data_IF_211652188141
#
_entry.id   IF_211652188141
#
_cell.length_a   1.000
_cell.length_b   1.000
_cell.length_c   1.000
_cell.angle_alpha   90.00
_cell.angle_beta   90.00
_cell.angle_gamma   90.00
#
_symmetry.space_group_name_H-M   'P 1'
#
loop_
_entity.id
_entity.type
_entity.pdbx_description
1 polymer ?
#
# COMPACT_ATOMS: atom_id res chain seq x y z
N UNK A 1 13.14 0.48 -11.79
CA UNK A 1 12.65 -0.87 -10.91
C UNK A 1 11.11 -0.50 -10.62
N UNK A 2 10.19 -1.04 -10.51
CA UNK A 2 9.38 -0.80 -10.32
C UNK A 2 8.99 -0.51 -8.45
N UNK A 3 9.71 -1.42 -7.85
CA UNK A 3 9.80 -1.22 -6.17
C UNK A 3 10.47 -0.02 -6.15
N UNK A 4 11.22 0.48 -6.64
CA UNK A 4 12.39 2.00 -6.34
C UNK A 4 10.87 3.12 -6.33
N UNK A 5 10.21 2.78 -7.52
CA UNK A 5 8.93 3.90 -7.30
C UNK A 5 8.15 3.47 -6.83
N UNK A 6 7.74 2.14 -5.95
CA UNK A 6 6.75 2.19 -4.94
C UNK A 6 7.67 3.09 -3.61
N UNK A 7 8.98 2.67 -3.01
CA UNK A 7 9.54 3.31 -1.88
C UNK A 7 9.84 4.80 -2.81
N UNK A 8 9.78 5.43 -3.61
CA UNK A 8 9.89 6.20 -3.68
C UNK A 8 8.77 7.18 -3.08
N UNK A 9 7.27 7.07 -3.73
CA UNK A 9 6.24 7.26 -3.66
C UNK A 9 5.84 7.38 -2.17
N UNK A 10 6.15 6.42 -1.31
CA UNK A 10 5.65 6.71 0.48
C UNK A 10 6.64 7.75 0.58
N UNK A 11 8.28 7.89 0.19
CA UNK A 11 8.73 9.39 0.45
C UNK A 11 7.82 10.31 0.05
N UNK A 12 7.59 10.73 -1.11
CA UNK A 12 6.71 11.69 -1.60
C UNK A 12 5.46 11.90 -0.79
N UNK A 13 4.62 11.05 -0.41
CA UNK A 13 3.39 11.01 0.21
C UNK A 13 3.59 11.61 1.51
N UNK A 14 4.93 11.01 2.24
CA UNK A 14 5.25 11.62 3.49
C UNK A 14 5.08 13.50 3.81
N UNK A 15 5.82 14.09 2.37
CA UNK A 15 5.92 15.28 2.84
C UNK A 15 5.01 16.05 1.86
N UNK A 16 3.62 15.45 1.75
CA UNK A 16 2.90 15.95 1.11
C UNK A 16 1.66 17.50 1.79
N UNK A 17 1.34 18.31 0.99
CA UNK A 17 0.33 19.12 1.93
C UNK A 17 -0.97 18.64 2.15
N UNK A 18 -1.59 19.00 3.81
CA UNK A 18 -2.93 18.75 3.83
C UNK A 18 -3.99 18.82 3.03
N UNK A 19 -4.55 17.81 2.65
CA UNK A 19 -5.61 17.86 1.76
C UNK A 19 -4.95 17.48 0.64
N UNK A 20 -3.69 16.94 0.30
CA UNK A 20 -3.88 17.11 -1.35
C UNK A 20 -3.46 15.47 -2.21
N UNK A 21 -3.42 14.21 -1.37
CA UNK A 21 -3.26 13.40 -1.72
C UNK A 21 -4.48 12.74 -2.05
N UNK A 22 -5.23 12.35 -3.44
CA UNK A 22 -5.75 11.17 -3.55
C UNK A 22 -5.47 10.09 -3.94
N UNK A 23 -6.50 9.17 -4.40
CA UNK A 23 -6.01 7.24 -4.59
C UNK A 23 -4.91 6.90 -5.30
N UNK A 24 -4.65 7.70 -6.74
CA UNK A 24 -3.54 7.35 -7.35
C UNK A 24 -2.49 7.62 -7.23
N UNK A 25 -2.53 9.03 -5.91
CA UNK A 25 -0.66 8.93 -5.11
C UNK A 25 -0.71 8.14 -4.19
N UNK A 26 -1.67 7.59 -3.55
CA UNK A 26 -0.78 6.07 -2.62
C UNK A 26 -0.50 4.81 -3.52
N UNK A 27 0.62 4.88 -2.81
CA UNK A 27 1.64 4.06 -2.83
C UNK A 27 1.20 2.22 -3.14
N UNK A 28 0.23 1.67 -3.53
CA UNK A 28 -0.59 0.06 -3.37
C UNK A 28 0.54 -0.33 -3.96
N UNK A 29 0.62 -1.72 -2.74
CA UNK A 29 1.43 -2.38 -3.35
C UNK A 29 0.98 -3.13 -3.99
N UNK A 30 1.00 -2.92 -5.45
CA UNK A 30 0.24 -3.60 -6.65
C UNK A 30 1.82 -3.15 -7.78
N UNK A 31 1.87 -3.52 -8.97
CA UNK A 31 3.06 -3.51 -9.71
C UNK A 31 2.56 -2.26 -10.88
N UNK A 32 1.15 -1.38 -10.83
CA UNK A 32 0.70 -0.89 -11.58
C UNK A 32 0.03 0.14 -11.49
N UNK A 33 -0.06 1.82 -11.86
CA UNK A 33 -0.44 2.51 -11.36
C UNK A 33 -1.69 2.19 -11.14
N UNK A 34 -2.89 2.28 -10.01
CA UNK A 34 -4.51 2.31 -10.37
C UNK A 34 -5.11 3.39 -9.70
N UNK A 35 -6.42 3.59 -10.12
CA UNK A 35 -6.84 4.69 -9.77
C UNK A 35 -8.60 4.53 -9.23
N UNK A 36 -8.62 3.02 -8.86
CA UNK A 36 -9.37 2.69 -7.91
C UNK A 36 -9.38 1.54 -6.98
N UNK A 37 -10.35 1.16 -6.02
CA UNK A 37 -10.18 0.09 -5.28
C UNK A 37 -10.41 -1.14 -6.07
N UNK A 38 -11.33 -1.34 -7.02
CA UNK A 38 -11.56 -2.73 -7.73
C UNK A 38 -10.23 -3.20 -8.37
N UNK A 39 -8.87 -2.53 -8.28
CA UNK A 39 -7.85 -2.77 -8.89
C UNK A 39 -7.03 -3.50 -7.82
N UNK A 40 -7.12 -3.30 -6.41
CA UNK A 40 -6.68 -4.04 -5.23
C UNK A 40 -7.10 -5.80 -4.87
N UNK A 41 -6.95 -6.19 -6.48
CA UNK A 41 -7.43 -7.78 -6.28
C UNK A 41 -6.23 -8.37 -5.71
N UNK A 42 -6.60 -9.70 -5.08
CA UNK A 42 -5.74 -9.94 -4.21
C UNK A 42 -4.46 -11.01 -5.59
N UNK A 43 -5.19 -11.95 -6.80
CA UNK A 43 -3.66 -11.86 -7.45
C UNK A 43 -3.02 -10.52 -7.65
N UNK A 44 -3.83 -8.81 -7.58
CA UNK A 44 -2.55 -8.05 -8.24
C UNK A 44 -1.67 -7.56 -6.54
N UNK A 45 -2.24 -8.03 -5.28
CA UNK A 45 -1.28 -7.82 -4.47
C UNK A 45 -0.55 -9.18 -3.95
N UNK A 46 -0.82 -10.34 -4.43
CA UNK A 46 0.08 -11.46 -4.35
C UNK A 46 1.46 -11.55 -5.64
N UNK A 47 0.92 -11.03 -6.34
CA UNK A 47 1.80 -10.66 -7.51
C UNK A 47 2.87 -9.77 -6.89
N UNK A 48 2.71 -8.93 -6.45
CA UNK A 48 3.59 -7.33 -5.91
C UNK A 48 4.58 -8.27 -4.44
N UNK A 49 3.72 -8.79 -3.60
CA UNK A 49 4.30 -9.69 -2.42
C UNK A 49 5.25 -10.63 -2.75
N UNK A 50 4.56 -11.53 -4.28
CA UNK A 50 5.53 -12.78 -4.19
C UNK A 50 6.90 -12.55 -4.94
N UNK A 51 6.96 -10.95 -5.63
CA UNK A 51 8.23 -10.85 -6.30
C UNK A 51 9.57 -10.88 -5.67
N UNK A 52 10.81 -11.70 -6.55
CA UNK A 52 11.72 -11.78 -6.00
C UNK A 52 12.95 -10.10 -6.15
N UNK A 53 12.27 -9.38 -7.17
CA UNK A 53 13.10 -8.34 -7.37
C UNK A 53 13.21 -7.44 -6.33
N UNK A 54 12.59 -7.33 -5.26
CA UNK A 54 12.44 -6.88 -4.20
C UNK A 54 13.08 -6.56 -2.98
N UNK A 55 14.17 -5.59 -3.44
CA UNK A 55 15.37 -5.45 -2.62
C UNK A 55 15.40 -5.64 -1.23
N UNK A 56 15.74 -6.62 -0.37
CA UNK A 56 15.66 -6.50 1.07
C UNK A 56 14.45 -7.52 1.59
N UNK A 57 14.04 -8.44 0.83
CA UNK A 57 12.71 -9.68 1.15
C UNK A 57 13.41 -11.05 0.61
N UNK A 58 15.02 -11.07 -0.03
CA UNK A 58 15.63 -12.15 -0.31
C UNK A 58 15.40 -12.80 0.39
N UNK A 59 15.19 -14.35 0.23
CA UNK A 59 14.48 -15.63 1.08
C UNK A 59 13.81 -15.25 1.96
N UNK A 60 13.24 -14.32 1.98
CA UNK A 60 12.17 -13.96 3.13
C UNK A 60 11.00 -14.85 2.67
N UNK A 61 10.03 -15.89 3.27
CA UNK A 61 9.12 -16.36 3.88
C UNK A 61 7.71 -15.24 2.90
N UNK A 62 6.80 -16.11 2.52
CA UNK A 62 5.50 -15.31 2.15
C UNK A 62 4.89 -14.56 3.32
N UNK A 63 4.84 -15.32 4.53
CA UNK A 63 4.03 -14.82 5.66
C UNK A 63 5.42 -13.37 6.55
N UNK A 64 6.47 -13.94 6.10
CA UNK A 64 7.45 -12.91 6.78
C UNK A 64 7.78 -11.22 5.36
N UNK A 65 7.26 -11.36 4.80
CA UNK A 65 6.98 -10.35 3.52
C UNK A 65 5.61 -9.16 3.98
N UNK A 66 4.78 -10.19 4.75
CA UNK A 66 3.30 -9.82 4.70
C UNK A 66 3.52 -9.02 5.53
N UNK A 67 4.19 -9.55 7.01
CA UNK A 67 4.51 -8.40 7.99
C UNK A 67 5.17 -7.92 7.88
N UNK A 68 5.90 -7.22 6.91
CA UNK A 68 7.03 -6.56 6.70
C UNK A 68 5.88 -5.31 5.90
N UNK A 69 4.86 -5.83 5.32
CA UNK A 69 4.11 -5.07 4.68
C UNK A 69 3.00 -4.17 5.58
N UNK A 70 2.19 -5.05 6.57
CA UNK A 70 0.95 -4.65 7.46
C UNK A 70 1.86 -3.30 8.20
N UNK A 71 2.84 -3.32 8.72
CA UNK A 71 3.77 -2.33 9.53
C UNK A 71 3.64 -1.51 8.98
N UNK A 72 2.94 -0.80 7.65
CA UNK A 72 2.80 0.06 6.57
C UNK A 72 1.55 0.37 6.61
N UNK A 73 0.38 -0.70 6.26
CA UNK A 73 -0.69 -0.88 5.78
C UNK A 73 -1.91 -1.22 6.95
N UNK A 74 -1.90 -1.45 7.96
CA UNK A 74 -2.18 -0.98 9.08
C UNK A 74 -3.15 0.21 9.01
N UNK A 75 -4.29 0.49 9.50
CA UNK A 75 -5.71 1.07 8.60
C UNK A 75 -5.37 2.23 9.50
N UNK A 76 -4.79 1.83 11.51
CA UNK A 76 -5.21 3.16 12.37
C UNK A 76 -3.97 3.74 12.05
N UNK A 77 -2.58 3.16 11.67
CA UNK A 77 -0.91 3.86 11.39
C UNK A 77 -1.03 4.85 10.62
N UNK A 78 -2.21 4.04 9.37
CA UNK A 78 -1.93 4.80 7.84
C UNK A 78 -2.50 6.04 8.10
N UNK A 79 -3.69 5.80 8.64
CA UNK A 79 -4.44 6.97 9.20
C UNK A 79 -3.56 8.18 10.04
N UNK A 80 -3.25 7.69 10.81
CA UNK A 80 -2.52 8.44 11.61
C UNK A 80 -1.50 9.42 11.29
N UNK A 81 -0.88 8.93 10.18
CA UNK A 81 0.62 9.25 9.46
C UNK A 81 -0.07 10.50 8.04
N UNK A 82 -1.14 9.50 7.55
CA UNK A 82 -1.49 10.17 5.83
C UNK A 82 -3.04 10.73 6.49
N UNK A 83 -3.52 10.57 7.26
CA UNK A 83 -5.30 10.44 6.92
C UNK A 83 -5.59 12.40 6.82
N UNK A 84 -5.29 13.18 7.56
CA UNK A 84 -5.04 14.47 7.19
C UNK A 84 -4.36 14.91 5.83
N UNK A 85 -3.92 14.47 5.42
CA UNK A 85 -3.40 14.44 3.66
C UNK A 85 -4.22 14.16 2.59
N UNK A 86 -5.49 13.28 3.31
CA UNK A 86 -5.97 13.18 1.87
C UNK A 86 -6.91 13.65 1.57
N UNK A 87 -7.34 13.95 0.74
CA UNK A 87 -8.47 14.93 0.03
C UNK A 87 -9.67 14.89 0.44
N UNK A 88 -10.97 15.11 0.86
CA UNK A 88 -11.83 15.00 1.16
C UNK A 88 -12.92 14.28 0.23
N UNK A 89 -12.81 14.77 -0.74
CA UNK A 89 -13.66 13.57 -1.96
C UNK A 89 -12.80 12.11 -2.28
N UNK A 90 -11.83 11.85 -1.82
CA UNK A 90 -10.98 10.84 -1.43
C UNK A 90 -10.93 9.60 -0.91
N UNK A 91 -11.33 10.09 0.81
CA UNK A 91 -11.21 9.17 1.91
C UNK A 91 -11.91 8.07 1.95
N UNK A 92 -12.71 8.34 1.36
CA UNK A 92 -13.62 6.95 1.06
C UNK A 92 -12.84 5.50 0.17
N UNK A 93 -12.56 6.17 -0.93
CA UNK A 93 -11.82 5.36 -1.56
C UNK A 93 -10.30 4.67 -1.20
N UNK A 94 -9.71 5.91 -0.12
CA UNK A 94 -8.81 5.68 0.12
C UNK A 94 -8.61 4.23 1.59
N UNK A 95 -9.59 4.88 2.04
CA UNK A 95 -10.21 3.87 3.39
C UNK A 95 -10.16 2.63 3.15
N UNK A 96 -10.90 2.25 2.06
CA UNK A 96 -11.45 0.99 1.27
C UNK A 96 -10.41 0.00 1.23
N UNK A 97 -9.77 1.39 0.12
CA UNK A 97 -8.43 0.69 -0.17
C UNK A 97 -7.42 -0.27 0.66
N UNK A 98 -7.23 0.67 1.51
CA UNK A 98 -6.24 0.42 3.25
C UNK A 98 -6.62 -1.09 3.68
N UNK A 99 -8.13 -1.05 4.07
CA UNK A 99 -8.70 -1.96 4.33
C UNK A 99 -8.49 -3.09 3.55
N UNK A 100 -8.66 -2.95 2.21
CA UNK A 100 -8.59 -4.44 1.45
C UNK A 100 -7.34 -4.85 1.55
N UNK A 101 -6.27 -3.75 1.59
CA UNK A 101 -4.62 -4.53 1.61
C UNK A 101 -3.85 -4.83 3.03
N UNK A 102 -4.99 -4.29 4.40
CA UNK A 102 -5.08 -5.07 5.11
C UNK A 102 -5.11 -5.93 5.95
N UNK A 103 -6.82 -6.37 4.85
CA UNK A 103 -7.34 -7.72 5.30
C UNK A 103 -6.57 -8.75 4.67
N UNK A 104 -6.16 -8.51 3.31
CA UNK A 104 -5.15 -9.38 2.01
C UNK A 104 -3.93 -9.85 3.19
N UNK A 105 -3.54 -8.73 3.46
CA UNK A 105 -1.80 -8.97 4.26
C UNK A 105 -2.19 -10.12 5.87
N UNK A 106 -3.23 -9.47 6.52
CA UNK A 106 -3.91 -10.50 7.51
C UNK A 106 -3.97 -11.96 7.40
N UNK A 107 -4.96 -12.16 5.90
CA UNK A 107 -5.13 -13.69 5.97
C UNK A 107 -4.03 -14.26 5.57
N UNK A 108 -2.78 -13.92 4.85
CA UNK A 108 -1.13 -14.17 4.80
C UNK A 108 -0.86 -14.66 6.42
N UNK A 109 -0.64 -14.04 7.26
CA UNK A 109 -0.17 -13.57 8.47
C UNK A 109 -1.06 -14.48 9.70
N UNK A 110 -2.07 -14.87 9.34
CA UNK A 110 -2.82 -16.14 10.14
C UNK A 110 -2.33 -17.32 10.16
#
# INVERSE_FOLDING_TARGET
>A
AIYATYESRWNEIGHAPEHSLGFVNIPWPVTKLIDNVGALADEALMSFLINELRTGLEGKSLKARAKAEIMRWHPDKFAQFFGSKIHESEIYAVSEGVDTVARFLTAIIS
#
